data_IF_727780655863
#
_entry.id   IF_727780655863
#
_cell.length_a   1.000
_cell.length_b   1.000
_cell.length_c   1.000
_cell.angle_alpha   90.00
_cell.angle_beta   90.00
_cell.angle_gamma   90.00
#
_symmetry.space_group_name_H-M   'P 1'
#
loop_
_entity.id
_entity.type
_entity.pdbx_description
1 polymer ?
#
# COMPACT_ATOMS: atom_id res chain seq x y z
N UNK A 1 -6.66 11.68 10.47
CA UNK A 1 -7.44 10.23 10.34
C UNK A 1 -6.47 9.59 10.95
N UNK A 2 -5.03 9.39 10.15
CA UNK A 2 -3.69 7.65 10.87
C UNK A 2 -3.65 7.82 12.29
N UNK A 3 -3.91 9.02 13.01
CA UNK A 3 -4.03 8.99 14.03
C UNK A 3 -5.10 8.14 15.10
N UNK A 4 -6.31 7.77 14.38
CA UNK A 4 -7.17 7.41 15.03
C UNK A 4 -7.01 5.73 15.30
N UNK A 5 -6.15 5.37 14.05
CA UNK A 5 -5.63 3.66 14.37
C UNK A 5 -4.24 3.33 15.10
N UNK A 6 -3.70 4.49 15.35
CA UNK A 6 -2.43 4.29 16.57
C UNK A 6 -3.29 4.34 17.71
N UNK A 7 -4.13 4.52 18.43
CA UNK A 7 -5.07 4.25 19.66
C UNK A 7 -4.55 2.59 19.97
N UNK A 8 -4.00 2.26 21.46
CA UNK A 8 -3.84 1.02 21.73
C UNK A 8 -4.83 0.59 22.43
N UNK A 9 -6.05 1.23 22.08
CA UNK A 9 -7.51 0.19 21.88
C UNK A 9 -8.09 0.46 20.64
N UNK A 10 -7.44 0.65 20.11
CA UNK A 10 -8.07 -0.26 18.72
C UNK A 10 -7.92 -2.23 18.37
N UNK A 11 -8.72 -2.52 19.14
CA UNK A 11 -8.78 -4.51 18.76
C UNK A 11 -9.66 -4.20 17.44
N UNK A 12 -8.95 -4.97 16.43
CA UNK A 12 -9.47 -5.65 15.57
C UNK A 12 -10.49 -6.89 16.16
N UNK A 13 -11.70 -6.52 16.47
CA UNK A 13 -12.73 -7.82 16.66
C UNK A 13 -13.15 -8.45 15.68
N UNK A 14 -12.52 -9.72 15.58
CA UNK A 14 -13.39 -10.86 14.22
C UNK A 14 -14.73 -10.53 13.70
N UNK A 15 -15.84 -10.28 14.52
CA UNK A 15 -17.35 -10.38 14.29
C UNK A 15 -18.02 -8.93 14.75
N UNK A 16 -17.49 -7.80 14.87
CA UNK A 16 -18.47 -6.60 15.56
C UNK A 16 -16.60 -5.41 15.21
N UNK A 17 -16.69 -4.46 14.18
CA UNK A 17 -15.86 -3.10 13.96
C UNK A 17 -16.72 -2.58 14.98
N UNK A 18 -16.39 -3.09 16.43
CA UNK A 18 -16.81 -1.48 17.46
C UNK A 18 -14.91 -0.67 16.83
N UNK A 19 -15.47 0.46 16.09
CA UNK A 19 -14.56 1.69 16.45
C UNK A 19 -15.57 2.17 17.18
N UNK A 20 -15.05 1.99 18.52
CA UNK A 20 -15.77 3.48 19.34
C UNK A 20 -14.81 4.49 18.33
N UNK A 21 -15.34 5.53 17.48
CA UNK A 21 -14.75 6.79 17.43
C UNK A 21 -14.97 7.68 18.78
N UNK A 22 -14.14 7.75 19.29
CA UNK A 22 -14.44 8.47 20.51
C UNK A 22 -14.95 9.92 20.31
N UNK A 23 -16.07 10.00 19.73
CA UNK A 23 -17.11 11.35 19.85
C UNK A 23 -18.42 10.76 19.12
N UNK A 24 -18.46 9.62 18.72
CA UNK A 24 -19.76 8.94 18.32
C UNK A 24 -20.54 8.17 18.35
N UNK A 25 -21.37 7.66 19.33
CA UNK A 25 -22.24 7.11 19.25
C UNK A 25 -23.41 6.90 18.16
N UNK A 26 -22.98 6.74 17.24
CA UNK A 26 -23.76 6.38 16.08
C UNK A 26 -24.19 5.03 15.52
N UNK A 27 -25.52 4.38 15.50
CA UNK A 27 -25.53 2.97 14.33
C UNK A 27 -25.05 3.65 13.01
N UNK A 28 -23.65 2.08 12.48
CA UNK A 28 -23.03 2.14 11.78
C UNK A 28 -23.78 1.87 10.51
N UNK A 29 -24.06 3.03 9.92
CA UNK A 29 -25.16 2.81 8.28
C UNK A 29 -23.72 2.76 7.48
N UNK A 30 -22.75 2.80 7.56
CA UNK A 30 -21.48 2.41 6.55
C UNK A 30 -20.65 3.62 6.70
N UNK A 31 -20.53 4.51 7.91
CA UNK A 31 -19.93 5.47 7.68
C UNK A 31 -18.18 5.40 7.77
N UNK A 32 -18.36 3.82 8.98
CA UNK A 32 -16.77 3.26 8.82
C UNK A 32 -16.31 2.94 7.82
N UNK A 33 -17.21 2.58 6.74
CA UNK A 33 -16.35 1.78 5.60
C UNK A 33 -16.09 3.45 4.71
N UNK A 34 -16.06 4.39 4.61
CA UNK A 34 -16.13 5.81 3.88
C UNK A 34 -14.40 6.07 4.59
N UNK A 35 -14.46 6.05 6.14
CA UNK A 35 -12.89 6.01 6.77
C UNK A 35 -12.21 5.36 6.14
N UNK A 36 -12.27 4.09 6.19
CA UNK A 36 -11.26 3.34 5.61
C UNK A 36 -11.11 3.31 3.90
N UNK A 37 -11.85 3.85 3.11
CA UNK A 37 -11.74 4.06 1.96
C UNK A 37 -10.41 5.43 2.03
N UNK A 38 -10.89 6.76 2.67
CA UNK A 38 -10.03 7.66 2.54
C UNK A 38 -8.98 7.49 3.37
N UNK A 39 -8.99 6.40 4.28
CA UNK A 39 -7.58 5.90 5.17
C UNK A 39 -6.72 5.65 4.00
N UNK A 40 -7.22 4.71 2.98
CA UNK A 40 -6.30 4.13 1.72
C UNK A 40 -5.68 5.06 0.89
N UNK A 41 -6.96 6.10 0.46
CA UNK A 41 -6.20 7.36 -0.76
C UNK A 41 -5.54 8.19 0.12
N UNK A 42 -5.24 8.56 1.82
CA UNK A 42 -4.32 9.01 2.08
C UNK A 42 -2.96 8.36 2.18
N UNK A 43 -3.17 7.17 2.72
CA UNK A 43 -1.98 6.31 2.07
C UNK A 43 -1.13 5.96 1.46
N UNK A 44 -2.16 6.08 0.52
CA UNK A 44 -1.55 5.94 -1.26
C UNK A 44 -0.71 7.68 -1.73
N UNK A 45 -1.17 8.60 -1.28
CA UNK A 45 -0.38 9.78 -1.50
C UNK A 45 0.63 9.83 -0.67
N UNK A 46 0.68 9.63 0.30
CA UNK A 46 1.25 10.28 1.34
C UNK A 46 2.65 9.01 1.91
N UNK A 47 2.32 7.78 1.67
CA UNK A 47 3.09 6.96 2.27
C UNK A 47 3.50 5.71 1.00
N UNK A 48 3.22 5.86 0.06
CA UNK A 48 3.87 5.10 -1.32
C UNK A 48 3.86 6.11 -2.24
N UNK A 49 4.92 5.38 -3.20
CA UNK A 49 5.61 5.88 -4.40
C UNK A 49 5.27 5.16 -5.44
N UNK A 50 5.58 5.00 -6.50
CA UNK A 50 4.84 4.35 -7.81
C UNK A 50 3.29 5.00 -8.59
N UNK A 51 3.69 4.99 -9.68
CA UNK A 51 2.55 5.56 -10.75
C UNK A 51 0.97 4.30 -10.48
N UNK A 52 1.06 3.44 -11.30
CA UNK A 52 0.19 2.16 -11.38
C UNK A 52 -0.36 1.35 -10.72
N UNK A 53 1.01 1.22 -9.53
CA UNK A 53 1.32 0.30 -8.76
C UNK A 53 1.63 0.91 -7.40
N UNK A 54 1.24 0.79 -6.36
CA UNK A 54 1.83 1.82 -5.00
C UNK A 54 2.47 1.00 -4.75
N UNK A 55 3.99 1.48 -4.29
CA UNK A 55 4.97 0.73 -3.39
C UNK A 55 4.68 1.31 -1.68
N UNK A 56 4.59 1.15 -0.68
CA UNK A 56 5.14 1.72 0.60
C UNK A 56 6.16 1.80 0.74
N UNK A 57 6.39 2.84 1.15
CA UNK A 57 7.69 3.59 1.52
C UNK A 57 8.19 4.03 2.69
N UNK A 58 9.49 4.02 3.47
CA UNK A 58 9.79 4.64 4.85
C UNK A 58 9.84 5.55 4.80
N UNK A 59 8.25 6.46 5.14
CA UNK A 59 8.51 7.78 5.37
C UNK A 59 9.07 8.34 6.94
N UNK A 60 10.14 9.29 7.34
CA UNK A 60 10.51 9.53 8.24
C UNK A 60 9.13 9.80 9.61
N UNK A 61 8.23 10.61 9.01
CA UNK A 61 6.84 10.02 9.77
C UNK A 61 6.46 8.86 10.41
N UNK A 62 6.36 8.06 9.53
CA UNK A 62 6.31 6.63 9.48
C UNK A 62 6.89 5.50 10.97
N UNK A 63 6.55 5.66 12.21
CA UNK A 63 6.62 4.96 13.19
C UNK A 63 6.46 3.80 13.22
N UNK A 64 6.80 2.65 13.82
CA UNK A 64 6.26 1.16 13.91
C UNK A 64 4.88 1.83 14.55
N UNK A 65 4.31 2.28 15.59
CA UNK A 65 3.25 2.33 15.53
C UNK A 65 1.87 2.81 14.33
N UNK A 66 2.44 3.56 13.71
CA UNK A 66 1.62 3.39 11.89
C UNK A 66 1.52 2.48 11.39
N UNK A 67 2.86 1.48 11.58
CA UNK A 67 2.63 0.33 10.19
C UNK A 67 1.81 -0.24 11.33
N UNK A 68 1.95 -0.93 12.38
CA UNK A 68 1.02 -1.63 12.99
C UNK A 68 -0.61 -0.98 12.86
N UNK A 69 -0.95 -0.01 12.74
CA UNK A 69 -1.99 0.59 12.11
C UNK A 69 -2.62 0.35 10.83
N UNK A 70 -1.33 0.55 10.11
CA UNK A 70 -2.07 0.21 8.56
C UNK A 70 -2.44 -1.68 8.31
N UNK A 71 -1.69 -2.37 9.66
CA UNK A 71 -1.75 -3.62 9.07
C UNK A 71 -3.04 -4.07 9.83
N UNK A 72 -3.29 -3.16 10.82
CA UNK A 72 -4.58 -3.75 11.72
C UNK A 72 -5.46 -2.96 10.64
N UNK A 73 -5.87 -1.85 9.68
CA UNK A 73 -6.77 -1.62 8.58
C UNK A 73 -6.66 -2.69 7.02
N UNK A 74 -5.26 -3.09 7.08
CA UNK A 74 -5.45 -4.27 6.34
C UNK A 74 -6.35 -5.61 6.50
N UNK A 75 -5.79 -6.01 7.89
CA UNK A 75 -6.66 -7.26 7.96
C UNK A 75 -7.82 -7.33 8.15
N UNK A 76 -8.47 -5.97 8.96
CA UNK A 76 -10.19 -5.84 9.00
C UNK A 76 -11.25 -5.70 7.83
N UNK A 77 -10.36 -4.91 6.45
CA UNK A 77 -10.54 -5.01 5.56
C UNK A 77 -10.54 -6.28 4.27
N UNK A 78 -9.59 -7.30 5.00
CA UNK A 78 -9.60 -8.78 4.33
C UNK A 78 -10.53 -9.48 5.27
N UNK A 79 -10.06 -9.77 5.92
CA UNK A 79 -11.11 -10.61 7.37
C UNK A 79 -12.54 -10.53 7.31
N UNK A 80 -13.17 -9.12 7.19
CA UNK A 80 -14.28 -8.64 7.09
C UNK A 80 -15.36 -8.20 6.50
N UNK A 81 -14.85 -8.45 4.77
CA UNK A 81 -15.98 -8.02 3.96
C UNK A 81 -15.30 -8.27 3.16
N UNK A 82 -14.44 -9.50 2.98
CA UNK A 82 -14.77 -10.43 1.59
C UNK A 82 -14.05 -9.90 0.70
N UNK A 83 -12.67 -8.94 0.67
CA UNK A 83 -11.87 -8.54 -0.33
C UNK A 83 -12.02 -7.04 -0.60
N UNK A 84 -13.87 -7.01 -0.43
CA UNK A 84 -13.67 -5.38 -1.28
C UNK A 84 -13.22 -4.48 -0.82
N UNK A 85 -12.78 -4.26 0.10
CA UNK A 85 -12.14 -3.33 0.98
C UNK A 85 -10.37 -3.36 1.04
N UNK A 86 -9.97 -4.51 -0.44
CA UNK A 86 -8.76 -4.47 -0.10
C UNK A 86 -7.85 -3.31 -0.42
N UNK A 87 -7.06 -2.92 -0.16
CA UNK A 87 -6.02 -1.61 -1.33
C UNK A 87 -5.19 -2.24 -2.60
N UNK A 88 -6.62 -2.18 -3.30
CA UNK A 88 -6.19 -2.81 -4.80
C UNK A 88 -4.60 -2.16 -5.65
N UNK A 89 -4.24 -1.07 -4.98
CA UNK A 89 -3.29 -0.38 -5.90
C UNK A 89 -2.19 -0.42 -4.96
N UNK A 90 -1.73 -1.37 -3.77
CA UNK A 90 -0.90 -2.05 -3.65
C UNK A 90 0.21 -3.11 -3.94
N UNK A 91 1.14 -3.12 -4.31
CA UNK A 91 2.08 -4.04 -5.03
C UNK A 91 1.32 -5.32 -4.29
N UNK A 92 1.30 -6.53 -5.06
CA UNK A 92 0.84 -7.61 -4.81
C UNK A 92 2.37 -8.22 -4.01
N UNK A 93 3.22 -7.78 -4.52
CA UNK A 93 4.23 -8.53 -3.90
C UNK A 93 4.78 -8.19 -2.42
N UNK A 94 4.12 -6.83 -2.22
CA UNK A 94 4.11 -6.29 -0.76
C UNK A 94 3.10 -7.26 0.52
N UNK A 95 1.84 -7.23 -0.13
CA UNK A 95 0.81 -7.69 0.23
C UNK A 95 1.27 -9.51 0.26
N UNK A 96 1.21 -9.94 -0.29
CA UNK A 96 2.15 -11.45 -0.35
C UNK A 96 2.74 -11.70 0.77
N UNK A 97 4.05 -10.47 0.89
CA UNK A 97 4.92 -11.37 1.52
C UNK A 97 4.75 -10.62 3.46
N UNK A 98 3.34 -9.62 3.48
CA UNK A 98 2.50 -8.97 4.56
C UNK A 98 1.93 -10.22 5.33
N UNK A 99 0.86 -11.27 4.34
CA UNK A 99 -0.01 -11.87 4.64
C UNK A 99 0.26 -13.27 4.76
N UNK A 100 0.69 -13.61 3.90
CA UNK A 100 1.52 -15.18 3.79
C UNK A 100 2.71 -15.73 4.00
N UNK A 101 3.66 -14.21 4.47
CA UNK A 101 4.47 -14.41 4.61
C UNK A 101 5.47 -15.24 3.81
N UNK A 102 5.11 -15.19 2.60
CA UNK A 102 6.06 -15.98 1.42
C UNK A 102 7.44 -15.38 1.13
N UNK A 103 8.37 -15.88 0.84
CA UNK A 103 9.37 -15.28 0.06
C UNK A 103 9.06 -14.51 -1.19
N UNK A 104 9.41 -13.68 -1.99
CA UNK A 104 9.37 -12.80 -2.99
C UNK A 104 10.40 -13.70 -3.54
N UNK A 105 10.22 -13.91 -5.17
CA UNK A 105 11.26 -14.19 -5.60
C UNK A 105 12.16 -13.26 -6.76
N UNK A 106 13.26 -12.37 -7.06
CA UNK A 106 13.78 -11.88 -7.81
C UNK A 106 13.08 -11.06 -9.34
N UNK A 107 12.42 -12.02 -9.99
CA UNK A 107 11.93 -11.68 -10.64
C UNK A 107 10.79 -11.02 -10.65
N UNK A 108 9.66 -11.57 -9.46
CA UNK A 108 8.68 -10.71 -9.46
C UNK A 108 8.70 -9.73 -8.58
N UNK A 109 9.89 -8.85 -7.99
CA UNK A 109 10.17 -7.87 -7.38
C UNK A 109 10.79 -6.56 -8.38
N UNK A 110 11.76 -7.05 -9.41
CA UNK A 110 12.00 -6.81 -10.82
C UNK A 110 10.63 -6.09 -11.30
N UNK A 111 9.79 -7.41 -11.92
CA UNK A 111 8.30 -7.09 -12.61
C UNK A 111 7.53 -5.81 -11.67
N UNK A 112 7.54 -5.85 -10.23
CA UNK A 112 7.01 -5.07 -9.54
C UNK A 112 7.23 -3.60 -9.36
N UNK A 113 8.70 -3.71 -9.61
CA UNK A 113 9.66 -2.73 -9.52
C UNK A 113 9.24 -1.47 -10.84
N UNK A 114 9.36 -2.12 -12.02
CA UNK A 114 8.91 -1.75 -13.29
C UNK A 114 7.69 -1.28 -13.41
N UNK A 115 6.70 -2.17 -13.16
CA UNK A 115 5.36 -1.49 -12.85
C UNK A 115 5.35 -0.55 -12.47
N UNK A 116 5.74 -0.21 -11.38
CA UNK A 116 5.94 1.37 -10.18
C UNK A 116 5.99 2.42 -11.21
N UNK A 117 7.04 2.22 -11.99
CA UNK A 117 7.83 3.02 -12.67
C UNK A 117 6.27 4.13 -13.43
N UNK A 118 6.64 5.31 -14.37
CA UNK A 118 6.49 6.36 -15.11
C UNK A 118 6.89 5.16 -16.92
N UNK A 119 5.68 5.02 -17.45
CA UNK A 119 5.27 4.50 -18.86
C UNK A 119 6.94 4.81 -19.49
N UNK A 120 7.36 6.12 -19.82
CA UNK A 120 8.66 6.37 -20.42
C UNK A 120 10.00 5.39 -19.72
N UNK A 121 10.31 5.98 -18.44
CA UNK A 121 10.91 5.35 -17.45
C UNK A 121 11.20 3.63 -17.35
N UNK A 122 9.69 2.98 -17.55
CA UNK A 122 9.97 1.38 -18.25
C UNK A 122 10.80 1.19 -18.84
N UNK A 123 10.14 2.15 -20.00
CA UNK A 123 10.43 1.64 -21.61
C UNK A 123 12.38 1.46 -21.59
N UNK A 124 12.51 2.53 -21.20
CA UNK A 124 14.31 2.78 -20.84
C UNK A 124 14.63 1.75 -20.44
N UNK A 125 14.36 1.57 -19.42
CA UNK A 125 14.81 0.19 -18.32
C UNK A 125 14.45 -1.41 -18.81
N UNK A 126 13.48 -1.38 -19.61
CA UNK A 126 13.11 -2.77 -20.46
C UNK A 126 14.14 -2.86 -21.46
N UNK A 127 14.77 -1.26 -22.00
CA UNK A 127 15.52 -1.78 -23.19
C UNK A 127 16.73 -1.77 -22.79
N UNK A 128 17.31 -1.69 -21.68
CA UNK A 128 18.64 -1.79 -20.54
C UNK A 128 18.92 -3.18 -20.31
N UNK A 129 17.70 -3.81 -19.80
CA UNK A 129 17.61 -4.73 -19.59
C UNK A 129 17.94 -5.85 -20.78
N UNK A 130 17.38 -5.46 -21.98
CA UNK A 130 17.47 -6.57 -23.04
C UNK A 130 18.95 -6.16 -23.76
N UNK A 131 19.30 -5.11 -24.19
CA UNK A 131 20.85 -4.15 -24.68
C UNK A 131 21.05 -2.99 -24.27
N UNK A 132 21.86 -2.89 -22.96
CA UNK A 132 22.49 -2.21 -22.25
C UNK A 132 23.15 -1.05 -23.64
N UNK A 133 24.61 -1.53 -24.08
CA UNK A 133 25.25 -1.00 -24.89
C UNK A 133 24.46 -0.18 -26.28
N UNK A 134 23.59 -0.87 -26.66
CA UNK A 134 22.73 0.01 -27.51
C UNK A 134 21.91 1.11 -27.74
N UNK A 135 22.11 1.63 -25.66
CA UNK A 135 21.44 2.86 -25.57
C UNK A 135 21.85 4.04 -25.25
N UNK A 136 21.08 5.45 -25.81
CA UNK A 136 21.53 6.42 -25.98
C UNK A 136 22.10 6.64 -23.62
N UNK A 137 23.12 7.17 -24.01
CA UNK A 137 23.50 7.81 -22.72
C UNK A 137 22.64 8.60 -22.00
N UNK A 138 21.98 9.86 -22.78
CA UNK A 138 21.42 10.96 -22.61
C UNK A 138 19.96 10.29 -21.87
N UNK A 139 19.05 9.31 -22.70
CA UNK A 139 18.28 9.07 -22.26
C UNK A 139 18.15 8.12 -20.71
N UNK A 140 19.32 7.98 -20.49
CA UNK A 140 19.35 7.09 -18.84
C UNK A 140 19.66 8.09 -18.09
N UNK A 141 20.44 9.24 -17.99
CA UNK A 141 20.52 10.56 -17.38
C UNK A 141 19.32 11.08 -16.83
N UNK A 142 17.91 11.09 -17.68
CA UNK A 142 16.78 11.62 -17.84
C UNK A 142 16.06 10.64 -17.02
N UNK A 143 16.51 9.34 -16.85
CA UNK A 143 15.55 8.58 -15.89
C UNK A 143 15.28 9.03 -13.87
N UNK A 144 14.12 8.91 -13.88
CA UNK A 144 13.55 9.37 -12.69
C UNK A 144 13.51 10.95 -12.42
#
# INVERSE_FOLDING_TARGET
MMNYFLDANFVPKLNQLQIELVSERGEDAGGVFRDVSEFWETFYIKHTVGSDIKIPTTVHIMRRVHWEAVAKVLICGYEQEGYRHLPILLSEVFLQRCIDGKDVQDEQLLNTFLSSLPTMDREIFEMALNDFDSLDEEDLYDVF
#
